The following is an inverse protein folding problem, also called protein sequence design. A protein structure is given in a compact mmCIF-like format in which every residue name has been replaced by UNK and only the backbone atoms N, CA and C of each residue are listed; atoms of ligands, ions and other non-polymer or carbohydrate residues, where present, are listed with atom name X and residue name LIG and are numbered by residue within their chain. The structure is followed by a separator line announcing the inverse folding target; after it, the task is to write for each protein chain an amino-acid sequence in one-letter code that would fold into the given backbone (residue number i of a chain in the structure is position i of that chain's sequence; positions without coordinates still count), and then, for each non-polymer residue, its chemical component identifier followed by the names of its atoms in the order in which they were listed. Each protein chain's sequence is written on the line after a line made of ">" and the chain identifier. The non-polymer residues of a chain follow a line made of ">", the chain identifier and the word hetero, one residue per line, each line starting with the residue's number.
data_IF_854946012409
#
_entry.id   IF_854946012409
#
_cell.length_a   1.000
_cell.length_b   1.000
_cell.length_c   1.000
_cell.angle_alpha   90.00
_cell.angle_beta   90.00
_cell.angle_gamma   90.00
#
_symmetry.space_group_name_H-M   'P 1'
#
loop_
_entity.id
_entity.type
_entity.pdbx_description
1 polymer ?
#
# COMPACT_ATOMS: atom_id res chain seq x y z
N UNK A 1 -21.80 -11.17 -11.67
CA UNK A 1 -23.05 -10.49 -12.97
C UNK A 1 -22.58 -8.75 -13.03
N UNK A 2 -23.00 -7.70 -13.49
CA UNK A 2 -22.08 -6.27 -13.22
C UNK A 2 -22.02 -5.55 -12.33
N UNK A 3 -20.92 -5.47 -11.71
CA UNK A 3 -20.94 -4.70 -10.18
C UNK A 3 -21.20 -3.44 -10.56
N UNK A 4 -22.25 -3.25 -9.45
CA UNK A 4 -23.12 -1.72 -9.11
C UNK A 4 -22.40 -1.14 -7.87
N UNK A 5 -21.64 -0.18 -8.47
CA UNK A 5 -21.20 1.25 -7.84
C UNK A 5 -21.72 1.53 -6.83
N UNK A 6 -21.66 2.21 -5.46
CA UNK A 6 -22.40 2.42 -4.39
C UNK A 6 -23.34 3.69 -4.73
N UNK A 7 -21.70 4.69 -5.22
CA UNK A 7 -21.83 5.93 -5.41
C UNK A 7 -23.32 5.97 -6.44
N UNK A 8 -23.45 5.36 -7.29
CA UNK A 8 -24.59 4.98 -8.34
C UNK A 8 -25.96 4.96 -7.97
N UNK A 9 -26.49 4.11 -6.93
CA UNK A 9 -27.07 3.43 -5.84
C UNK A 9 -28.13 4.85 -5.33
N UNK A 10 -29.17 4.44 -5.59
CA UNK A 10 -30.65 5.24 -5.39
C UNK A 10 -31.41 4.27 -4.06
N UNK A 11 -32.58 4.73 -3.53
CA UNK A 11 -33.56 3.91 -2.63
C UNK A 11 -33.91 2.67 -3.46
N UNK A 12 -33.46 1.70 -2.97
CA UNK A 12 -33.92 0.19 -3.89
C UNK A 12 -33.33 -0.73 -3.22
N UNK A 13 -33.51 -2.06 -3.69
CA UNK A 13 -32.41 -3.38 -3.81
C UNK A 13 -32.00 -3.23 -5.00
N UNK A 14 -30.74 -3.82 -4.74
CA UNK A 14 -30.02 -4.42 -5.40
C UNK A 14 -28.93 -5.44 -5.68
N UNK A 15 -28.83 -5.56 -6.28
CA UNK A 15 -28.29 -7.65 -6.20
C UNK A 15 -26.61 -6.90 -7.40
N UNK A 16 -25.58 -7.08 -6.67
CA UNK A 16 -24.19 -6.72 -7.07
C UNK A 16 -22.94 -7.17 -5.94
N UNK A 17 -22.01 -8.15 -6.58
CA UNK A 17 -20.57 -8.61 -6.17
C UNK A 17 -19.80 -7.63 -5.71
N UNK A 18 -19.42 -7.78 -4.47
CA UNK A 18 -18.50 -6.76 -3.61
C UNK A 18 -18.06 -7.61 -3.10
N UNK A 19 -16.35 -6.96 -2.59
CA UNK A 19 -15.33 -7.23 -0.85
C UNK A 19 -16.03 -7.19 0.20
N UNK A 20 -15.60 -8.03 0.94
CA UNK A 20 -15.82 -8.08 2.29
C UNK A 20 -14.88 -7.99 2.76
N UNK A 21 -14.89 -6.50 3.53
CA UNK A 21 -13.82 -6.01 4.29
C UNK A 21 -13.49 -6.12 5.57
N UNK A 22 -14.63 -6.05 6.27
CA UNK A 22 -14.86 -6.47 7.99
C UNK A 22 -15.72 -6.98 8.06
N UNK A 23 -16.24 -8.32 9.51
CA UNK A 23 -17.15 -8.59 9.71
C UNK A 23 -16.58 -8.04 11.74
N UNK A 24 -18.22 -7.57 11.81
CA UNK A 24 -18.08 -7.49 13.64
C UNK A 24 -19.61 -7.85 13.85
N UNK A 25 -19.36 -8.37 14.68
CA UNK A 25 -20.47 -9.51 15.33
C UNK A 25 -20.97 -8.35 16.57
N UNK A 26 -22.09 -8.22 16.43
CA UNK A 26 -22.80 -7.11 17.88
C UNK A 26 -24.42 -7.68 18.15
N UNK A 27 -24.75 -6.90 18.90
CA UNK A 27 -26.43 -7.48 19.24
C UNK A 27 -27.53 -6.45 18.55
N UNK A 28 -28.50 -6.56 18.61
CA UNK A 28 -29.36 -5.30 18.23
C UNK A 28 -30.14 -5.10 19.61
N UNK A 29 -30.90 -4.07 19.97
CA UNK A 29 -31.47 -3.36 21.38
C UNK A 29 -32.12 -5.04 22.11
N UNK A 30 -32.92 -5.84 21.33
CA UNK A 30 -33.76 -6.92 21.85
C UNK A 30 -33.07 -7.89 21.87
N UNK A 31 -31.37 -7.75 22.05
CA UNK A 31 -30.16 -9.16 22.35
C UNK A 31 -30.40 -10.22 21.24
N UNK A 32 -30.88 -9.38 19.83
CA UNK A 32 -30.99 -10.64 18.73
C UNK A 32 -29.66 -10.55 18.09
N UNK A 33 -28.76 -11.31 17.35
CA UNK A 33 -27.66 -11.25 16.80
C UNK A 33 -27.37 -10.77 15.63
N UNK A 34 -26.77 -9.69 15.51
CA UNK A 34 -26.65 -8.58 14.09
C UNK A 34 -24.79 -8.68 13.71
N UNK A 35 -24.37 -8.88 12.65
CA UNK A 35 -23.41 -8.17 11.75
C UNK A 35 -23.41 -6.66 11.47
N UNK A 36 -22.44 -6.11 11.69
CA UNK A 36 -22.03 -4.48 10.67
C UNK A 36 -20.89 -5.14 10.20
N UNK A 37 -21.04 -5.22 8.65
CA UNK A 37 -20.33 -5.59 7.48
C UNK A 37 -20.30 -4.21 6.86
N UNK A 38 -18.76 -4.29 6.92
CA UNK A 38 -18.13 -3.63 6.00
C UNK A 38 -18.01 -3.59 4.41
N UNK A 39 -18.39 -3.10 3.76
CA UNK A 39 -18.21 -4.07 2.05
C UNK A 39 -17.64 -2.82 1.06
N UNK A 40 -16.69 -3.37 0.04
CA UNK A 40 -16.28 -2.66 -1.04
C UNK A 40 -16.95 -2.39 -2.15
N UNK A 41 -16.98 -2.20 -2.88
CA UNK A 41 -17.18 -2.23 -4.32
C UNK A 41 -15.81 -1.44 -5.43
N UNK A 42 -14.94 -1.15 -4.65
CA UNK A 42 -13.56 -1.15 -5.13
C UNK A 42 -13.81 0.85 -5.61
N UNK A 43 -14.62 1.29 -5.26
CA UNK A 43 -14.40 2.70 -5.36
C UNK A 43 -14.69 3.40 -3.83
N UNK A 44 -15.94 2.81 -3.29
CA UNK A 44 -16.31 3.06 -1.38
C UNK A 44 -16.16 2.19 -1.14
N UNK A 45 -16.42 2.36 0.09
CA UNK A 45 -16.30 1.45 1.25
C UNK A 45 -17.46 1.82 1.81
N UNK A 46 -18.43 0.77 2.18
CA UNK A 46 -19.77 1.41 3.29
C UNK A 46 -20.39 -0.18 4.47
N UNK A 47 -20.29 0.83 5.53
CA UNK A 47 -21.52 -0.47 6.58
C UNK A 47 -22.82 -0.50 6.24
N UNK A 48 -22.90 -1.90 5.75
CA UNK A 48 -24.38 -2.94 6.13
C UNK A 48 -24.64 -3.43 7.39
N UNK A 49 -25.91 -3.48 7.68
CA UNK A 49 -26.32 -3.93 8.32
C UNK A 49 -27.20 -5.62 7.91
N UNK A 50 -26.68 -6.90 8.74
CA UNK A 50 -27.51 -7.90 8.62
C UNK A 50 -27.66 -8.45 9.43
N UNK A 51 -29.03 -8.83 9.41
CA UNK A 51 -29.98 -8.80 10.72
C UNK A 51 -29.72 -10.67 10.72
N UNK A 52 -30.36 -11.17 12.90
CA UNK A 52 -30.42 -12.71 12.65
C UNK A 52 -29.25 -13.55 12.00
N UNK A 53 -28.04 -13.18 11.71
CA UNK A 53 -26.94 -13.64 11.34
C UNK A 53 -25.68 -13.52 12.25
N UNK A 54 -24.47 -14.80 12.70
CA UNK A 54 -23.54 -14.65 13.09
C UNK A 54 -22.41 -14.85 12.13
N UNK A 55 -21.19 -14.30 13.01
CA UNK A 55 -19.78 -14.30 12.01
C UNK A 55 -20.04 -15.91 11.61
N UNK A 56 -19.76 -16.75 12.41
CA UNK A 56 -20.15 -18.19 12.43
C UNK A 56 -20.98 -18.82 11.21
N UNK A 57 -22.07 -18.13 11.41
CA UNK A 57 -23.08 -18.70 9.59
C UNK A 57 -22.47 -18.33 8.48
N UNK A 58 -21.60 -17.04 8.59
CA UNK A 58 -21.03 -16.53 7.45
C UNK A 58 -19.76 -17.77 7.22
N UNK A 59 -18.70 -17.71 8.48
CA UNK A 59 -17.70 -18.47 8.03
C UNK A 59 -17.83 -19.72 7.37
N UNK A 60 -19.20 -20.37 7.79
CA UNK A 60 -19.96 -21.87 7.68
C UNK A 60 -20.42 -21.96 5.69
N UNK A 61 -20.63 -20.82 5.24
CA UNK A 61 -20.56 -20.47 3.84
C UNK A 61 -19.40 -20.21 3.36
N UNK A 62 -18.12 -19.78 3.84
CA UNK A 62 -16.81 -19.59 3.30
C UNK A 62 -16.83 -18.12 2.80
N UNK A 63 -17.56 -17.48 3.48
CA UNK A 63 -17.48 -15.66 3.87
C UNK A 63 -16.60 -15.38 5.26
N UNK A 64 -15.42 -15.05 5.16
CA UNK A 64 -14.79 -13.82 5.69
C UNK A 64 -13.82 -12.99 5.26
N UNK A 65 -13.43 -12.05 6.11
CA UNK A 65 -12.57 -11.06 5.56
C UNK A 65 -12.14 -11.15 4.24
N UNK A 66 -11.85 -10.41 3.18
CA UNK A 66 -11.17 -10.50 2.19
C UNK A 66 -11.89 -11.55 1.09
N UNK A 67 -13.38 -12.05 1.57
CA UNK A 67 -13.97 -12.80 0.54
C UNK A 67 -14.76 -12.11 -0.28
N UNK A 68 -14.81 -12.79 -1.61
CA UNK A 68 -15.80 -12.04 -2.38
C UNK A 68 -16.91 -12.70 -2.47
N UNK A 69 -18.41 -11.59 -2.41
CA UNK A 69 -19.61 -12.26 -2.10
C UNK A 69 -20.66 -11.14 -2.98
N UNK A 70 -21.01 -12.68 -3.64
CA UNK A 70 -22.80 -11.78 -4.28
C UNK A 70 -24.03 -11.90 -3.07
N UNK A 71 -24.19 -10.26 -3.01
CA UNK A 71 -25.04 -9.62 -1.47
C UNK A 71 -26.57 -9.21 -3.10
N UNK A 72 -27.28 -9.34 -1.96
CA UNK A 72 -28.59 -8.88 -2.17
C UNK A 72 -29.05 -7.23 -0.99
N UNK A 73 -28.65 -6.17 -1.36
CA UNK A 73 -28.31 -5.01 -0.84
C UNK A 73 -29.80 -3.60 -0.87
N UNK A 74 -30.12 -3.75 0.63
CA UNK A 74 -31.55 -2.61 0.57
C UNK A 74 -30.42 -1.37 0.84
N UNK A 75 -31.15 -0.31 0.01
CA UNK A 75 -30.95 0.22 0.29
C UNK A 75 -31.88 1.88 1.08
N UNK A 76 -32.07 2.26 2.20
CA UNK A 76 -33.03 2.74 2.68
C UNK A 76 -32.47 4.45 3.02
N UNK A 77 -33.93 4.99 3.21
CA UNK A 77 -33.23 6.34 4.09
C UNK A 77 -33.70 6.31 5.55
N UNK A 78 -33.07 6.47 6.29
CA UNK A 78 -32.90 6.47 8.16
C UNK A 78 -32.58 8.24 7.93
N UNK A 79 -33.46 8.72 8.72
CA UNK A 79 -33.50 9.94 9.30
C UNK A 79 -32.39 11.18 8.79
N UNK A 80 -32.50 10.95 7.46
CA UNK A 80 -32.17 11.95 6.02
C UNK A 80 -30.54 11.50 5.43
N UNK A 81 -30.46 9.79 6.34
CA UNK A 81 -29.09 9.38 5.90
C UNK A 81 -29.04 8.37 5.32
N UNK A 82 -28.64 7.48 4.48
CA UNK A 82 -28.84 6.60 3.54
C UNK A 82 -28.46 5.22 4.35
N UNK A 83 -28.84 4.26 4.95
CA UNK A 83 -28.62 3.11 5.73
C UNK A 83 -28.78 2.05 4.80
N UNK A 84 -27.69 1.37 4.93
CA UNK A 84 -27.86 -0.39 3.80
C UNK A 84 -27.96 -1.49 4.82
N UNK A 85 -28.80 -2.20 4.13
CA UNK A 85 -28.89 -3.41 4.80
C UNK A 85 -29.06 -4.70 3.81
N UNK A 86 -27.78 -5.97 4.27
CA UNK A 86 -27.51 -7.22 3.24
C UNK A 86 -29.01 -8.07 3.71
N UNK A 87 -29.62 -8.26 3.14
CA UNK A 87 -30.61 -9.40 2.81
C UNK A 87 -30.13 -10.86 2.57
N UNK A 88 -29.11 -11.09 1.96
CA UNK A 88 -29.25 -12.62 1.26
C UNK A 88 -27.00 -11.77 1.07
N UNK A 89 -26.49 -13.11 1.01
CA UNK A 89 -24.53 -12.98 1.23
C UNK A 89 -24.49 -14.19 1.08
N UNK A 90 -23.54 -14.62 -0.71
CA UNK A 90 -23.62 -15.97 -1.08
C UNK A 90 -21.93 -15.44 -1.56
N UNK A 91 -21.16 -16.74 -1.14
CA UNK A 91 -19.45 -16.41 -1.54
C UNK A 91 -19.63 -16.48 -3.51
N UNK A 92 -18.72 -15.78 -4.00
CA UNK A 92 -18.68 -15.83 -5.43
C UNK A 92 -17.21 -15.89 -5.68
N UNK A 93 -16.71 -17.01 -6.40
CA UNK A 93 -15.53 -16.72 -6.78
C UNK A 93 -15.23 -16.11 -8.42
N UNK A 94 -14.72 -14.55 -8.63
CA UNK A 94 -14.57 -14.07 -9.47
C UNK A 94 -13.43 -13.99 -10.40
N UNK A 95 -13.20 -14.24 -11.89
CA UNK A 95 -12.48 -13.39 -12.39
C UNK A 95 -11.27 -12.70 -11.66
N UNK A 96 -10.26 -12.84 -12.53
CA UNK A 96 -8.92 -11.73 -11.88
C UNK A 96 -9.57 -10.47 -12.13
N UNK A 97 -9.86 -10.33 -14.11
CA UNK A 97 -10.64 -9.02 -13.87
C UNK A 97 -11.68 -8.45 -14.09
N UNK A 98 -12.53 -8.90 -13.32
CA UNK A 98 -14.03 -8.73 -12.27
C UNK A 98 -13.48 -8.68 -11.09
N UNK A 99 -12.56 -9.04 -10.26
CA UNK A 99 -12.07 -8.65 -8.96
C UNK A 99 -11.26 -7.32 -8.50
N UNK A 100 -10.24 -6.92 -9.82
CA UNK A 100 -9.91 -5.78 -10.12
C UNK A 100 -10.94 -4.61 -10.32
N UNK A 101 -12.09 -4.58 -10.49
CA UNK A 101 -13.30 -3.76 -10.42
C UNK A 101 -13.83 -3.72 -9.01
N UNK A 102 -13.36 -4.24 -8.31
CA UNK A 102 -13.69 -4.08 -6.51
C UNK A 102 -12.87 -4.03 -5.95
N UNK A 103 -11.85 -3.81 -6.33
CA UNK A 103 -10.14 -3.40 -5.21
C UNK A 103 -9.92 -2.15 -5.84
N UNK A 104 -9.44 -0.92 -4.86
CA UNK A 104 -9.00 -0.18 -4.86
C UNK A 104 -7.43 -0.35 -5.23
N UNK A 105 -7.69 0.32 -6.72
CA UNK A 105 -6.33 0.16 -7.59
C UNK A 105 -6.01 1.77 -7.41
N UNK A 106 -4.28 1.81 -7.66
CA UNK A 106 -3.49 3.41 -7.94
C UNK A 106 -3.57 3.78 -9.23
N UNK A 107 -3.66 4.97 -9.81
CA UNK A 107 -4.07 5.45 -11.16
C UNK A 107 -2.95 5.11 -12.30
N UNK A 108 -1.64 3.80 -11.82
CA UNK A 108 -0.99 3.72 -13.15
C UNK A 108 -1.62 1.77 -12.80
N UNK A 109 -0.80 1.20 -13.43
CA UNK A 109 -1.18 -0.16 -13.50
C UNK A 109 -0.06 -0.89 -12.49
N UNK A 110 0.12 -1.67 -12.00
CA UNK A 110 1.00 -2.33 -10.84
C UNK A 110 2.04 -2.95 -11.97
N UNK A 111 1.88 -3.31 -12.62
CA UNK A 111 2.64 -3.90 -13.56
C UNK A 111 3.76 -3.23 -14.68
N UNK A 112 3.06 -1.94 -14.78
CA UNK A 112 3.59 -0.86 -15.30
C UNK A 112 4.46 0.28 -14.09
N UNK A 113 4.07 0.27 -13.45
CA UNK A 113 4.93 0.63 -11.96
C UNK A 113 5.88 0.38 -11.64
N UNK A 114 6.38 -1.33 -11.92
CA UNK A 114 7.60 -2.09 -11.63
C UNK A 114 8.19 -1.70 -12.64
N UNK A 115 7.93 -2.26 -13.93
CA UNK A 115 8.46 -1.72 -14.67
C UNK A 115 9.57 -0.23 -14.69
N UNK A 116 9.00 0.98 -14.65
CA UNK A 116 9.31 2.09 -14.27
C UNK A 116 9.95 1.84 -13.06
N UNK A 117 9.58 1.86 -12.04
CA UNK A 117 10.43 1.45 -10.87
C UNK A 117 12.06 1.10 -11.15
N UNK A 118 11.73 0.56 -12.02
CA UNK A 118 13.05 -0.76 -12.41
C UNK A 118 14.43 -0.16 -13.65
N UNK A 119 13.11 0.67 -14.29
CA UNK A 119 14.17 1.99 -14.99
C UNK A 119 14.39 3.19 -14.48
N UNK A 120 14.10 3.47 -12.90
CA UNK A 120 14.86 4.49 -12.54
C UNK A 120 15.80 3.67 -11.85
N UNK A 121 15.40 3.00 -11.34
CA UNK A 121 16.73 2.54 -10.58
C UNK A 121 17.85 2.11 -11.94
N UNK A 122 18.13 1.86 -12.47
CA UNK A 122 18.29 1.57 -13.69
C UNK A 122 18.97 3.18 -14.27
N UNK A 123 18.89 4.00 -14.42
CA UNK A 123 18.80 5.46 -14.93
C UNK A 123 20.03 6.02 -13.53
N UNK A 124 19.76 5.66 -12.43
CA UNK A 124 20.07 6.39 -11.41
C UNK A 124 21.89 6.11 -11.38
N UNK A 125 22.30 5.49 -11.50
CA UNK A 125 23.89 5.32 -11.66
C UNK A 125 24.78 5.60 -12.82
N UNK A 126 23.77 6.38 -13.86
CA UNK A 126 24.37 6.35 -14.86
C UNK A 126 24.95 5.45 -16.10
N UNK A 127 24.91 3.89 -15.58
CA UNK A 127 25.80 3.31 -16.10
C UNK A 127 24.42 2.70 -17.28
N UNK A 128 25.42 1.86 -18.67
CA UNK A 128 24.32 1.87 -19.45
C UNK A 128 23.80 0.33 -19.85
N UNK A 129 22.49 0.47 -18.51
CA UNK A 129 21.45 -0.68 -18.85
C UNK A 129 20.41 -0.55 -20.02
N UNK A 130 20.39 -1.53 -20.56
CA UNK A 130 19.17 -2.08 -21.32
C UNK A 130 18.12 -2.01 -20.49
N UNK A 131 16.95 -0.94 -21.13
CA UNK A 131 15.92 -0.26 -20.01
C UNK A 131 14.57 -0.73 -20.49
N UNK A 132 15.16 -1.58 -21.57
CA UNK A 132 13.72 -2.81 -22.30
C UNK A 132 13.99 -4.03 -21.61
N UNK A 133 14.35 -4.43 -20.51
CA UNK A 133 14.40 -5.50 -19.64
C UNK A 133 14.88 -5.49 -18.78
N UNK A 134 13.91 -6.04 -17.53
CA UNK A 134 14.21 -5.98 -16.20
C UNK A 134 15.22 -6.46 -15.57
N UNK A 135 15.91 -7.26 -15.97
CA UNK A 135 17.64 -8.07 -16.11
C UNK A 135 18.71 -6.96 -15.81
N UNK A 136 19.66 -7.04 -14.92
CA UNK A 136 21.18 -6.98 -14.87
C UNK A 136 21.89 -8.00 -14.98
N UNK A 137 22.95 -7.24 -15.65
CA UNK A 137 24.18 -8.43 -16.12
C UNK A 137 24.19 -9.17 -14.65
N UNK A 138 24.93 -10.71 -14.93
CA UNK A 138 25.01 -11.21 -13.87
C UNK A 138 26.30 -11.26 -12.97
N UNK A 139 27.21 -10.52 -13.58
CA UNK A 139 28.48 -9.90 -12.65
C UNK A 139 28.61 -8.48 -12.36
N UNK A 140 27.05 -7.66 -12.48
CA UNK A 140 27.17 -6.49 -12.39
C UNK A 140 27.26 -6.51 -10.27
N UNK A 141 27.57 -6.06 -9.81
CA UNK A 141 27.58 -5.67 -7.84
C UNK A 141 27.40 -4.59 -7.63
N UNK A 142 26.57 -3.88 -8.24
CA UNK A 142 26.25 -2.26 -7.75
C UNK A 142 24.95 -2.15 -6.72
N UNK A 143 24.77 -1.00 -6.27
CA UNK A 143 23.93 -0.90 -5.34
C UNK A 143 22.28 -0.63 -6.90
N UNK A 144 22.63 -0.30 -7.83
CA UNK A 144 21.54 -0.62 -9.04
C UNK A 144 21.24 -2.07 -9.38
N UNK A 145 22.29 -3.11 -9.41
CA UNK A 145 22.29 -4.19 -9.38
C UNK A 145 21.48 -5.18 -8.52
N UNK A 146 22.07 -5.01 -6.95
CA UNK A 146 20.79 -5.24 -6.01
C UNK A 146 19.63 -4.90 -6.16
N UNK A 147 19.15 -3.75 -5.99
CA UNK A 147 17.94 -3.14 -6.12
C UNK A 147 16.81 -3.66 -7.04
N UNK A 148 17.59 -4.01 -8.35
CA UNK A 148 16.91 -4.96 -9.49
C UNK A 148 16.72 -6.10 -8.70
N UNK A 149 17.73 -6.89 -8.45
CA UNK A 149 17.80 -8.08 -8.10
C UNK A 149 16.59 -8.75 -6.93
N UNK A 150 16.67 -7.86 -5.76
CA UNK A 150 15.93 -7.60 -5.15
C UNK A 150 14.15 -7.79 -5.68
N UNK A 151 13.82 -6.51 -6.10
CA UNK A 151 12.68 -6.42 -6.74
C UNK A 151 12.47 -7.47 -7.48
N UNK A 152 13.24 -7.83 -8.17
CA UNK A 152 13.04 -8.47 -9.77
C UNK A 152 12.60 -9.96 -9.01
N UNK A 153 13.55 -10.53 -8.14
CA UNK A 153 13.18 -11.98 -7.76
C UNK A 153 11.66 -12.05 -6.82
N UNK A 154 10.93 -10.49 -6.39
CA UNK A 154 10.00 -10.20 -5.45
C UNK A 154 8.81 -9.72 -6.69
N UNK A 155 8.61 -9.40 -8.08
CA UNK A 155 7.65 -8.94 -8.56
C UNK A 155 6.19 -9.44 -8.25
N UNK A 156 5.76 -9.94 -8.49
CA UNK A 156 4.53 -10.77 -7.95
C UNK A 156 4.16 -10.05 -6.88
N UNK A 157 4.58 -10.41 -5.31
CA UNK A 157 4.90 -10.08 -4.35
C UNK A 157 4.52 -8.57 -4.45
N UNK A 158 5.47 -7.45 -4.80
CA UNK A 158 5.23 -6.42 -4.64
C UNK A 158 5.12 -5.31 -5.69
N UNK A 159 4.00 -6.24 -6.86
CA UNK A 159 3.28 -5.69 -8.09
C UNK A 159 1.85 -5.51 -6.60
N UNK A 160 2.12 -6.95 -5.62
CA UNK A 160 0.33 -6.92 -5.09
C UNK A 160 0.52 -5.95 -4.18
N UNK A 161 1.46 -6.05 -3.01
CA UNK A 161 1.02 -5.57 -1.96
C UNK A 161 1.02 -3.79 -1.79
N UNK A 162 0.27 -3.78 -0.11
CA UNK A 162 -0.44 -2.17 0.17
C UNK A 162 0.60 -2.12 0.62
N UNK A 163 1.07 -1.04 0.61
CA UNK A 163 1.92 0.01 1.26
C UNK A 163 1.76 0.61 3.09
N UNK A 164 0.42 -0.32 3.51
CA UNK A 164 -0.22 0.01 4.83
C UNK A 164 -1.38 -0.79 5.13
N UNK A 165 -1.36 -1.01 6.62
CA UNK A 165 -2.71 -1.77 6.79
C UNK A 165 -3.32 -0.82 6.85
N UNK A 166 -3.48 0.65 7.49
CA UNK A 166 -4.61 1.51 7.55
C UNK A 166 -4.14 2.75 7.16
N UNK A 167 -3.05 3.22 7.09
CA UNK A 167 -2.91 4.13 6.51
C UNK A 167 -2.59 4.39 4.96
N UNK A 168 -1.67 5.39 4.33
CA UNK A 168 -1.41 5.95 3.04
C UNK A 168 -1.28 4.64 1.95
N UNK A 169 -1.88 5.09 0.89
CA UNK A 169 -1.25 3.77 -0.14
C UNK A 169 -2.09 2.16 0.28
N UNK A 170 -2.75 2.54 1.24
CA UNK A 170 -3.84 1.21 1.56
C UNK A 170 -4.81 0.04 0.34
N UNK A 171 -3.96 0.04 -0.77
CA UNK A 171 -4.06 -0.54 -2.03
C UNK A 171 -4.12 -1.69 -2.66
N UNK A 172 -4.54 -1.73 -3.46
CA UNK A 172 -3.54 -2.61 -4.23
C UNK A 172 -2.76 -2.67 -5.00
N UNK A 173 -1.60 -2.87 -4.95
CA UNK A 173 0.17 -2.95 -5.60
C UNK A 173 0.04 -1.10 -4.68
N UNK A 174 -0.06 -1.03 -3.51
CA UNK A 174 0.04 0.55 -2.85
C UNK A 174 1.53 0.39 -3.40
N UNK A 175 2.37 -1.12 -2.58
CA UNK A 175 3.71 -0.61 -2.31
C UNK A 175 4.24 0.04 -3.76
N UNK A 176 4.44 -0.20 -4.55
CA UNK A 176 5.24 -0.05 -5.77
C UNK A 176 4.61 1.59 -6.26
N UNK A 177 3.14 1.72 -6.04
CA UNK A 177 2.68 3.25 -6.34
C UNK A 177 3.86 4.15 -5.40
N UNK A 178 3.87 3.68 -4.28
CA UNK A 178 4.11 4.43 -3.02
C UNK A 178 5.71 4.83 -3.81
N UNK A 179 6.07 3.88 -3.94
CA UNK A 179 7.70 3.69 -4.27
C UNK A 179 8.08 4.63 -5.34
N UNK A 180 7.08 4.20 -6.16
CA UNK A 180 7.29 4.80 -7.78
C UNK A 180 7.30 6.59 -7.72
N UNK A 181 6.19 6.79 -6.67
CA UNK A 181 6.22 8.47 -6.51
C UNK A 181 7.62 9.22 -5.73
N UNK A 182 7.87 8.05 -4.81
CA UNK A 182 9.38 8.74 -3.92
C UNK A 182 9.88 8.74 -4.97
N UNK A 183 10.62 7.62 -5.74
CA UNK A 183 11.19 7.69 -6.98
C UNK A 183 11.54 9.14 -8.02
N UNK A 184 10.44 9.47 -8.19
CA UNK A 184 10.44 10.55 -9.01
C UNK A 184 10.56 11.94 -8.43
N UNK A 185 10.52 12.15 -7.20
CA UNK A 185 10.95 13.18 -6.09
C UNK A 185 12.59 12.92 -5.58
N UNK A 186 12.85 11.72 -5.41
CA UNK A 186 14.30 11.65 -5.34
C UNK A 186 15.02 12.38 -6.05
N UNK A 187 14.78 11.50 -7.86
CA UNK A 187 15.35 12.16 -8.84
C UNK A 187 15.23 13.99 -8.79
N UNK A 188 14.18 14.36 -8.78
CA UNK A 188 14.08 16.01 -8.48
C UNK A 188 15.07 16.52 -7.61
N UNK A 189 14.98 16.18 -6.33
CA UNK A 189 15.64 16.27 -5.11
C UNK A 189 17.40 16.61 -5.11
N UNK A 190 17.29 15.50 -6.28
CA UNK A 190 19.25 15.13 -6.29
C UNK A 190 19.59 16.16 -7.42
N UNK A 191 18.39 16.69 -8.13
CA UNK A 191 18.76 18.31 -9.37
C UNK A 191 18.65 19.32 -7.94
N UNK A 192 18.17 19.51 -7.23
CA UNK A 192 18.36 21.15 -6.41
C UNK A 192 20.47 20.48 -5.36
N UNK A 193 20.10 19.48 -4.73
CA UNK A 193 20.93 19.18 -3.44
C UNK A 193 22.16 18.39 -4.22
N UNK A 194 23.08 18.64 -5.02
CA UNK A 194 24.38 18.21 -5.58
C UNK A 194 25.06 17.16 -4.76
N UNK A 195 24.83 17.23 -3.49
CA UNK A 195 25.50 16.41 -2.46
C UNK A 195 25.12 15.58 -1.79
N UNK A 196 24.26 14.83 -3.11
CA UNK A 196 23.41 13.21 -2.70
C UNK A 196 24.10 12.23 -3.48
N UNK A 197 24.68 11.48 -3.04
CA UNK A 197 24.59 10.24 -4.13
C UNK A 197 23.11 9.98 -4.80
N UNK A 198 23.20 9.78 -5.98
CA UNK A 198 22.02 9.98 -6.80
C UNK A 198 21.76 8.39 -6.89
N UNK A 199 22.57 7.41 -7.09
CA UNK A 199 22.49 5.80 -7.25
C UNK A 199 22.04 5.08 -5.66
N UNK A 200 23.20 6.11 -4.49
CA UNK A 200 22.64 5.41 -3.37
C UNK A 200 21.44 5.98 -2.63
N UNK A 201 20.57 7.27 -3.18
CA UNK A 201 19.61 7.79 -2.74
C UNK A 201 18.24 7.25 -3.26
N UNK A 202 18.38 6.80 -4.48
CA UNK A 202 17.15 5.79 -5.48
C UNK A 202 17.12 4.55 -5.14
N UNK A 203 18.22 3.79 -4.77
CA UNK A 203 18.37 2.24 -4.51
C UNK A 203 17.75 2.19 -3.43
N UNK A 204 18.09 3.14 -2.26
CA UNK A 204 17.75 3.22 -0.83
C UNK A 204 16.50 3.40 -0.90
N UNK A 205 15.98 4.23 -1.80
CA UNK A 205 14.20 4.82 -1.69
C UNK A 205 13.40 3.61 -2.39
N UNK A 206 13.99 2.78 -3.53
CA UNK A 206 13.52 2.13 -4.02
C UNK A 206 13.19 0.75 -3.13
N UNK A 207 14.08 0.73 -1.69
CA UNK A 207 14.18 -0.92 -0.67
C UNK A 207 13.89 -0.47 0.24
N UNK A 208 13.34 0.95 0.74
CA UNK A 208 12.80 1.39 2.22
C UNK A 208 12.05 0.42 2.89
N UNK A 209 10.93 0.32 2.06
CA UNK A 209 10.17 -0.66 2.62
C UNK A 209 9.97 -2.37 2.01
N UNK A 210 10.97 -2.68 1.56
CA UNK A 210 10.73 -4.02 0.51
C UNK A 210 10.81 -5.49 1.73
N UNK A 211 10.66 -4.90 3.06
CA UNK A 211 10.54 -6.21 4.11
C UNK A 211 9.02 -5.91 4.00
N UNK A 212 8.15 -4.86 3.23
CA UNK A 212 6.64 -5.18 4.03
C UNK A 212 6.20 -6.40 2.98
N UNK A 213 6.92 -7.10 1.97
CA UNK A 213 6.48 -8.47 1.08
C UNK A 213 6.25 -9.95 2.31
N UNK A 214 7.38 -9.57 3.72
CA UNK A 214 7.25 -10.35 4.27
C UNK A 214 6.31 -10.15 5.80
N UNK A 215 6.24 -8.61 5.97
CA UNK A 215 5.35 -7.87 7.16
C UNK A 215 4.25 -8.67 6.89
N UNK A 216 3.51 -8.11 5.66
CA UNK A 216 2.10 -8.50 5.33
C UNK A 216 2.12 -9.64 4.13
N UNK A 217 0.67 -9.84 4.44
CA UNK A 217 0.02 -10.84 3.24
C UNK A 217 -1.18 -9.90 2.58
N UNK A 218 -0.61 -9.42 1.45
CA UNK A 218 -1.88 -9.09 0.66
C UNK A 218 -2.92 -10.24 -0.01
N UNK A 219 -4.41 -10.12 0.50
CA UNK A 219 -5.23 -10.82 -0.46
C UNK A 219 -5.75 -10.81 -1.67
N UNK A 220 -5.79 -11.38 -2.59
CA UNK A 220 -6.46 -10.74 -4.11
C UNK A 220 -7.27 -9.97 -4.48
N UNK A 221 -7.69 -9.53 -3.03
CA UNK A 221 -9.29 -8.82 -2.71
C UNK A 221 -8.42 -7.76 -1.93
N UNK A 222 -6.68 -7.33 -2.20
CA UNK A 222 -6.20 -5.60 -1.72
C UNK A 222 -6.52 -5.90 -0.04
N UNK A 223 -6.78 -6.59 0.69
CA UNK A 223 -7.00 -6.93 1.98
C UNK A 223 -5.36 -6.85 2.55
N UNK A 224 -4.50 -6.17 3.58
CA UNK A 224 -3.64 -6.28 4.10
C UNK A 224 -3.59 -6.94 5.52
N UNK A 225 -3.13 -8.47 5.76
CA UNK A 225 -3.29 -8.60 7.08
C UNK A 225 -1.25 -8.82 7.63
N UNK A 226 -1.14 -8.41 8.50
CA UNK A 226 0.33 -8.92 9.50
C UNK A 226 0.45 -10.31 9.61
N UNK A 227 2.00 -11.09 9.29
CA UNK A 227 2.14 -12.08 8.96
C UNK A 227 2.54 -12.41 10.77
N UNK A 228 2.80 -13.57 10.83
CA UNK A 228 3.40 -13.91 12.27
C UNK A 228 4.62 -13.16 12.78
N UNK A 229 5.74 -13.39 11.34
CA UNK A 229 6.91 -12.36 11.09
C UNK A 229 6.73 -10.98 11.47
N UNK A 230 5.66 -10.62 10.80
CA UNK A 230 5.52 -9.30 10.57
C UNK A 230 5.14 -9.05 11.85
N UNK A 231 4.51 -9.71 12.91
CA UNK A 231 3.64 -8.88 14.54
C UNK A 231 5.21 -9.03 14.70
N UNK A 232 6.17 -9.51 14.95
CA UNK A 232 7.30 -10.35 15.63
C UNK A 232 8.58 -9.08 15.09
N UNK A 233 8.95 -8.58 14.32
CA UNK A 233 9.99 -8.38 13.16
C UNK A 233 9.79 -6.75 12.93
N UNK A 234 8.43 -6.65 12.29
CA UNK A 234 8.43 -5.62 11.34
C UNK A 234 9.20 -5.53 9.87
N UNK A 235 8.80 -4.57 9.31
CA UNK A 235 9.66 -4.51 7.69
C UNK A 235 10.89 -4.38 7.86
N UNK A 236 11.48 -2.80 8.76
CA UNK A 236 12.97 -2.78 8.91
C UNK A 236 14.02 -3.50 8.67
N UNK A 237 13.71 -4.76 9.82
CA UNK A 237 14.64 -5.82 9.76
C UNK A 237 14.25 -6.85 8.91
N UNK A 238 13.30 -7.19 8.72
CA UNK A 238 12.89 -8.47 7.55
C UNK A 238 13.46 -7.75 6.21
N UNK A 239 13.36 -6.21 5.73
CA UNK A 239 14.21 -5.46 4.14
C UNK A 239 15.71 -5.42 4.80
N UNK A 240 16.24 -5.76 5.81
CA UNK A 240 17.75 -5.77 6.65
C UNK A 240 17.96 -6.94 5.87
N UNK A 241 17.27 -8.08 6.56
CA UNK A 241 16.99 -9.76 6.12
C UNK A 241 17.69 -9.76 4.52
N UNK A 242 16.22 -9.04 3.66
CA UNK A 242 16.58 -9.48 2.60
C UNK A 242 17.98 -9.09 1.92
N UNK A 243 18.54 -8.03 2.37
CA UNK A 243 19.84 -7.44 1.34
C UNK A 243 20.67 -8.50 1.85
N UNK A 244 21.11 -8.75 3.36
CA UNK A 244 21.76 -9.69 3.42
C UNK A 244 21.90 -11.11 3.11
N UNK A 245 20.40 -12.01 2.87
CA UNK A 245 20.35 -12.69 2.10
C UNK A 245 20.65 -13.11 0.45
N UNK A 246 20.46 -11.46 -0.12
CA UNK A 246 20.56 -11.43 -1.48
C UNK A 246 22.02 -11.30 -1.69
N UNK A 247 22.98 -10.60 -0.71
CA UNK A 247 24.30 -10.21 -0.69
C UNK A 247 25.73 -11.77 -0.51
N UNK A 248 24.79 -12.66 0.33
CA UNK A 248 24.89 -13.66 0.78
C UNK A 248 25.17 -14.84 -0.21
N UNK A 249 24.10 -14.63 -0.87
CA UNK A 249 23.67 -15.69 -2.16
C UNK A 249 24.54 -15.25 -3.55
N UNK A 250 24.91 -14.21 -3.59
CA UNK A 250 25.92 -13.64 -4.73
C UNK A 250 27.43 -13.98 -4.03
N UNK A 251 27.69 -13.71 -2.98
CA UNK A 251 29.16 -13.78 -2.47
C UNK A 251 29.55 -15.32 -2.58
N UNK A 252 28.30 -16.34 -1.93
CA UNK A 252 28.22 -17.70 -2.57
C UNK A 252 28.49 -18.61 -4.10
N UNK A 253 27.58 -17.98 -4.56
CA UNK A 253 27.68 -18.07 -6.01
C UNK A 253 29.05 -17.73 -6.75
N UNK A 254 30.18 -16.35 -6.24
CA UNK A 254 31.18 -16.16 -7.35
C UNK A 254 32.51 -16.52 -6.14
N UNK A 255 32.19 -17.23 -4.82
CA UNK A 255 33.10 -17.49 -4.32
C UNK A 255 33.93 -16.62 -4.06
N UNK A 256 34.01 -15.41 -3.79
CA UNK A 256 34.25 -14.33 -3.25
C UNK A 256 33.23 -13.14 -2.34
N UNK A 257 34.02 -11.54 -2.53
CA UNK A 257 33.17 -10.91 -1.96
C UNK A 257 32.58 -9.89 -3.55
N UNK A 258 31.45 -9.61 -3.01
CA UNK A 258 30.52 -9.44 -4.63
C UNK A 258 30.13 -7.83 -4.96
N UNK A 259 29.60 -7.29 -3.25
CA UNK A 259 29.51 -5.96 -2.92
C UNK A 259 30.65 -5.49 -2.32
N UNK A 260 30.46 -4.20 -2.35
CA UNK A 260 30.91 -3.20 -2.08
C UNK A 260 30.37 -2.71 -0.28
N UNK A 261 31.15 -3.66 0.73
CA UNK A 261 30.35 -3.44 2.20
C UNK A 261 30.10 -2.19 2.80
N UNK A 262 30.88 -0.81 2.77
CA UNK A 262 30.42 0.08 2.74
C UNK A 262 28.70 0.69 2.15
N UNK A 263 28.83 0.43 1.10
CA UNK A 263 27.40 0.61 0.16
C UNK A 263 26.54 -0.07 0.63
N UNK A 264 26.61 -1.47 0.88
CA UNK A 264 25.53 -2.07 1.41
C UNK A 264 25.15 -1.48 3.11
N UNK A 265 26.20 -1.39 3.66
CA UNK A 265 25.99 -0.37 5.46
C UNK A 265 24.74 0.68 4.98
N UNK A 266 25.44 1.11 4.20
CA UNK A 266 24.77 2.85 3.80
C UNK A 266 22.94 2.07 3.29
N UNK A 267 22.74 1.49 2.21
CA UNK A 267 21.27 1.19 2.15
C UNK A 267 20.64 0.46 3.01
N UNK A 268 21.57 -0.28 4.30
CA UNK A 268 20.92 -1.12 5.82
C UNK A 268 20.54 0.26 6.51
N UNK A 269 21.16 1.29 6.94
CA UNK A 269 21.12 1.98 7.23
C UNK A 269 20.24 3.37 6.80
N UNK A 270 20.02 3.31 5.64
CA UNK A 270 18.74 4.06 5.41
C UNK A 270 17.61 3.36 5.86
N UNK A 271 17.39 2.11 5.33
CA UNK A 271 16.00 1.19 5.87
C UNK A 271 16.00 0.88 7.28
N UNK A 272 17.18 1.17 8.41
CA UNK A 272 16.76 1.44 9.08
C UNK A 272 16.29 2.53 9.96
N UNK A 273 16.50 3.50 9.38
CA UNK A 273 16.11 4.81 9.67
C UNK A 273 15.69 6.19 9.00
N UNK A 274 14.61 5.26 8.01
CA UNK A 274 13.77 5.47 6.85
C UNK A 274 12.14 6.40 7.74
N UNK A 275 11.94 5.80 8.89
CA UNK A 275 11.02 5.96 10.06
C UNK A 275 11.78 7.96 10.79
N UNK A 276 12.41 8.57 10.78
CA UNK A 276 13.15 9.19 11.18
C UNK A 276 13.93 8.95 12.56
N UNK A 277 12.69 8.71 13.48
CA UNK A 277 12.82 8.38 14.93
C UNK A 277 12.36 7.05 15.23
N UNK A 278 13.32 7.12 16.37
CA UNK A 278 12.51 5.96 17.00
C UNK A 278 11.09 5.55 17.56
N UNK A 279 11.24 6.48 18.30
CA UNK A 279 9.28 7.17 18.43
C UNK A 279 8.25 6.64 17.67
N UNK A 280 9.05 7.02 16.38
CA UNK A 280 8.34 6.88 14.71
C UNK A 280 8.16 4.96 14.34
N UNK A 281 8.95 3.90 15.22
CA UNK A 281 9.03 3.17 14.54
C UNK A 281 10.77 2.58 13.89
N UNK A 282 11.85 3.73 14.23
CA UNK A 282 13.10 3.89 13.43
C UNK A 282 14.08 2.51 14.27
N UNK A 283 15.28 2.21 13.65
CA UNK A 283 15.87 1.99 15.00
C UNK A 283 17.09 2.44 14.95
N UNK A 284 17.23 3.58 14.13
CA UNK A 284 18.35 4.17 14.71
C UNK A 284 18.00 6.03 13.58
N UNK A 285 18.32 6.95 14.04
CA UNK A 285 18.13 8.48 13.54
C UNK A 285 18.66 8.50 11.88
N UNK A 286 18.66 8.72 10.72
CA UNK A 286 19.06 9.35 9.96
C UNK A 286 20.26 10.02 10.57
N UNK A 287 21.32 9.14 9.50
CA UNK A 287 22.67 10.05 10.05
C UNK A 287 23.34 10.48 8.82
N UNK A 288 23.07 10.34 7.25
CA UNK A 288 23.60 10.61 6.14
C UNK A 288 22.31 11.58 5.45
N UNK A 289 23.03 12.00 4.27
CA UNK A 289 22.35 12.86 3.60
C UNK A 289 20.93 12.49 2.95
N UNK A 290 21.55 11.20 2.40
CA UNK A 290 20.61 10.38 2.03
C UNK A 290 19.57 9.52 2.66
N UNK A 291 19.69 9.22 3.54
CA UNK A 291 18.84 8.55 4.45
C UNK A 291 17.89 9.80 5.43
N UNK A 292 18.52 10.99 5.31
CA UNK A 292 17.85 12.13 6.19
C UNK A 292 16.41 12.49 4.60
N UNK A 293 17.11 12.55 3.52
CA UNK A 293 16.44 12.92 2.30
C UNK A 293 15.35 11.94 2.57
N UNK A 294 15.57 10.52 2.24
CA UNK A 294 14.22 9.19 2.23
C UNK A 294 13.31 9.43 3.17
N UNK A 295 13.72 10.06 5.24
CA UNK A 295 12.83 9.81 5.53
C UNK A 295 11.77 11.17 5.14
N UNK A 296 12.41 12.46 4.33
CA UNK A 296 11.68 13.67 4.44
C UNK A 296 10.71 13.08 2.84
N UNK A 297 11.40 12.27 2.08
CA UNK A 297 10.20 11.66 0.94
C UNK A 297 9.22 11.20 1.03
N UNK A 298 9.31 10.27 2.24
CA UNK A 298 8.22 9.00 2.68
C UNK A 298 7.18 10.27 3.23
N UNK A 299 7.55 10.88 4.21
CA UNK A 299 7.01 11.98 4.82
C UNK A 299 6.10 12.92 3.81
N UNK A 300 6.35 13.45 2.81
CA UNK A 300 6.17 14.06 2.19
C UNK A 300 4.67 13.67 1.55
N UNK A 301 5.57 12.05 0.57
CA UNK A 301 4.69 10.99 0.30
C UNK A 301 3.11 10.86 0.64
N UNK A 302 3.54 10.41 2.34
CA UNK A 302 2.71 9.71 2.58
C UNK A 302 0.82 10.66 3.17
N UNK A 303 2.24 12.08 3.49
CA UNK A 303 0.87 13.53 3.80
C UNK A 303 0.06 13.58 2.13
N UNK A 304 1.12 13.76 1.22
CA UNK A 304 0.34 14.17 0.28
C UNK A 304 -0.82 13.03 -0.70
N UNK A 305 -0.61 11.75 -0.68
CA UNK A 305 -1.60 10.66 -0.69
C UNK A 305 -2.82 11.24 -0.16
N UNK A 306 -2.76 11.22 1.70
CA UNK A 306 -3.66 11.08 2.36
C UNK A 306 -4.30 12.96 1.75
N UNK A 307 -3.96 14.19 1.67
CA UNK A 307 -4.45 15.07 1.01
C UNK A 307 -5.40 14.65 -0.28
N UNK A 308 -4.51 13.94 -1.25
CA UNK A 308 -5.45 13.65 -2.54
C UNK A 308 -7.05 12.63 -1.73
N UNK A 309 -6.34 11.26 -0.84
CA UNK A 309 -7.79 10.90 -0.58
C UNK A 309 -9.29 11.58 0.23
N UNK A 310 -8.13 12.62 1.34
CA UNK A 310 -9.54 13.45 1.77
C UNK A 310 -10.15 14.26 1.29
N UNK A 311 -9.16 15.35 0.15
CA UNK A 311 -9.67 16.07 -0.79
C UNK A 311 -10.61 15.54 -1.96
N UNK A 312 -10.96 14.56 -2.37
CA UNK A 312 -11.71 13.68 -3.63
C UNK A 312 -13.20 14.09 -2.76
N UNK A 313 -13.44 14.01 -1.48
CA UNK A 313 -14.57 13.93 -0.98
C UNK A 313 -15.45 15.11 -0.58
N UNK A 314 -13.98 16.38 -0.66
CA UNK A 314 -13.96 17.36 -0.01
C UNK A 314 -14.86 18.41 -1.15
N UNK A 315 -15.31 19.71 -0.46
CA UNK A 315 -16.34 20.27 -1.42
C UNK A 315 -15.30 21.67 -1.32
N UNK A 316 -14.93 22.16 -2.40
CA UNK A 316 -14.08 23.58 -2.69
C UNK A 316 -14.58 24.78 -1.76
N UNK A 317 -13.93 25.06 -0.70
CA UNK A 317 -14.45 25.90 0.30
C UNK A 317 -14.69 25.72 1.64
N UNK A 318 -14.24 24.38 1.69
CA UNK A 318 -14.66 23.72 2.61
C UNK A 318 -13.27 23.28 3.75
N UNK A 319 -13.81 23.01 4.99
CA UNK A 319 -12.82 22.25 5.98
C UNK A 319 -13.37 21.02 6.30
N UNK A 320 -12.27 20.19 6.37
CA UNK A 320 -12.62 18.83 7.06
C UNK A 320 -12.64 18.70 8.40
N UNK A 321 -13.59 17.34 9.29
CA UNK A 321 -13.08 17.17 10.56
C UNK A 321 -11.57 17.14 10.58
N UNK A 322 -11.47 17.11 11.90
CA UNK A 322 -9.99 16.43 12.69
C UNK A 322 -9.16 15.21 11.78
N UNK A 323 -8.43 15.01 11.37
CA UNK A 323 -7.84 13.70 10.56
C UNK A 323 -6.29 13.68 11.03
N UNK A 324 -6.04 12.23 11.75
CA UNK A 324 -4.92 12.09 12.43
C UNK A 324 -4.20 11.78 11.34
N UNK A 325 -2.78 12.32 11.26
CA UNK A 325 -1.52 12.02 10.77
C UNK A 325 -0.91 12.80 9.94
N UNK A 326 -1.69 13.75 9.43
CA UNK A 326 -1.31 15.03 8.75
C UNK A 326 -0.44 15.78 9.30
N UNK A 327 -0.62 16.32 10.84
CA UNK A 327 0.20 17.16 11.67
C UNK A 327 1.34 16.14 12.67
N UNK A 328 1.83 14.92 11.78
CA UNK A 328 2.46 13.89 13.17
C UNK A 328 1.48 13.23 14.23
N UNK A 329 1.49 13.12 15.08
CA UNK A 329 1.16 12.05 16.02
C UNK A 329 -0.42 13.28 16.69
N UNK A 330 -0.61 14.01 15.78
CA UNK A 330 -1.69 15.01 16.29
C UNK A 330 -3.22 14.80 14.86
N UNK A 331 -4.30 15.11 15.36
CA UNK A 331 -5.37 15.41 14.38
C UNK A 331 -5.29 16.47 13.79
N UNK A 332 -5.15 16.88 12.21
CA UNK A 332 -5.41 17.96 11.98
C UNK A 332 -6.65 18.22 10.85
N UNK A 333 -7.14 19.69 10.97
CA UNK A 333 -8.05 20.24 9.99
C UNK A 333 -7.45 20.15 8.63
N UNK A 334 -8.07 20.07 7.27
CA UNK A 334 -7.34 20.36 6.33
C UNK A 334 -8.11 21.22 5.41
N UNK A 335 -7.89 22.27 4.74
CA UNK A 335 -9.21 22.94 3.78
C UNK A 335 -8.64 23.04 2.14
N UNK A 336 -9.95 22.71 1.71
CA UNK A 336 -9.43 22.80 0.52
C UNK A 336 -9.89 23.99 -0.31
N UNK A 337 -9.30 24.64 -0.81
CA UNK A 337 -9.36 26.34 -1.08
C UNK A 337 -10.13 25.84 -2.71
N UNK A 338 -10.95 27.18 -2.88
CA UNK A 338 -11.77 27.19 -3.98
C UNK A 338 -11.18 27.68 -5.49
N UNK A 339 -9.62 28.05 -5.49
CA UNK A 339 -9.11 28.64 -6.48
C UNK A 339 -8.25 27.75 -7.04
N UNK A 340 -7.86 27.00 -6.33
CA UNK A 340 -6.72 25.93 -6.92
C UNK A 340 -7.48 24.51 -7.11
N UNK A 341 -7.02 24.10 -8.73
CA UNK A 341 -7.85 22.88 -9.28
C UNK A 341 -6.57 21.61 -8.46
N UNK A 342 -7.50 20.99 -7.63
CA UNK A 342 -6.88 19.72 -6.34
C UNK A 342 -7.53 18.73 -7.18
N UNK A 343 -7.55 18.48 -8.75
CA UNK A 343 -8.28 17.61 -9.19
C UNK A 343 -7.27 16.13 -9.28
#
# INVERSE_FOLDING_TARGET
>A
MSVIKFNTMDLGTYETDIVVSSINQTNTANNKPMLKVTISDGEESISALMFDSTKKDLNAIGIEEGSTALITLEVTDYKGNRSYKITNINPVKLPEEELKQLVKMPPIEPEELVRDIISLIKQSSGRPYDLTTTDVPADDFSLTALAVRLIGNNIKAFTKSSAAKTMHHNIYGGLAYHTYRMLLSAYKVCEVYTLLDRELLVCGTALHDIGKLFEMKTSDTGIATYTDMGNLCGHLMLGIEMIDKEVWKQNQAKGISTYNGEQITMVKHMIASHHGQPEWGAIRVPSTPEAMILHELDMIDSRMYMYEENFADMHPGSSSDPIFGIAGEGKAVIYKNSFSNYN
#
